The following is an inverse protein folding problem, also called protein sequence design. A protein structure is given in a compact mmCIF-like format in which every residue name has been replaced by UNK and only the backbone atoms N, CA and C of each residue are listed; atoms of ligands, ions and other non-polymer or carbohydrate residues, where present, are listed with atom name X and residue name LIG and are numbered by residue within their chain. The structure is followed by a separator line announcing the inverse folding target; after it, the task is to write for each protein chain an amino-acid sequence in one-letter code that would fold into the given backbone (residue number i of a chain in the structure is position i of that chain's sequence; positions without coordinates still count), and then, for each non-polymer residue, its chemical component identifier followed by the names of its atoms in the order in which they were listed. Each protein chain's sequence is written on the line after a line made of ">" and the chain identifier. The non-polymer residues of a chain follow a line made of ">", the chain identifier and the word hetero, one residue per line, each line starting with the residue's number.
data_IF_839186131740
#
_entry.id   IF_839186131740
#
_cell.length_a   1.000
_cell.length_b   1.000
_cell.length_c   1.000
_cell.angle_alpha   90.00
_cell.angle_beta   90.00
_cell.angle_gamma   90.00
#
_symmetry.space_group_name_H-M   'P 1'
#
loop_
_entity.id
_entity.type
_entity.pdbx_description
1 polymer ?
#
# COMPACT_ATOMS: atom_id res chain seq x y z
N UNK A 1 18.97 -5.20 -4.39
CA UNK A 1 18.55 -5.60 -3.22
C UNK A 1 17.59 -4.59 -2.53
N UNK A 2 16.23 -5.02 -1.79
CA UNK A 2 15.32 -4.13 -1.69
C UNK A 2 16.10 -2.88 -0.70
N UNK A 3 15.77 -1.55 -0.72
CA UNK A 3 16.10 -0.85 0.20
C UNK A 3 15.49 -0.79 1.39
N UNK A 4 15.45 -1.51 1.97
CA UNK A 4 15.18 -2.36 3.37
C UNK A 4 15.51 -3.12 3.93
N UNK A 5 15.47 -3.53 5.49
CA UNK A 5 15.68 -4.91 6.04
C UNK A 5 14.40 -4.87 6.63
N UNK A 6 14.16 -6.06 6.87
CA UNK A 6 12.91 -7.13 6.93
C UNK A 6 14.03 -7.16 8.88
N UNK A 7 12.76 -6.26 9.42
CA UNK A 7 13.20 -6.79 11.01
C UNK A 7 12.11 -7.71 11.80
N UNK A 8 10.76 -7.70 10.97
CA UNK A 8 9.74 -9.30 11.72
C UNK A 8 8.80 -9.61 10.23
N UNK A 9 8.77 -10.29 10.33
CA UNK A 9 8.12 -11.40 9.45
C UNK A 9 7.40 -12.79 9.99
N UNK A 10 6.32 -12.76 10.79
CA UNK A 10 5.19 -13.13 11.40
C UNK A 10 3.52 -13.18 11.60
N UNK A 11 3.60 -13.85 12.12
CA UNK A 11 1.87 -14.24 11.54
C UNK A 11 1.85 -13.89 13.26
N UNK A 12 0.29 -13.13 13.42
CA UNK A 12 -0.62 -12.83 14.65
C UNK A 12 -1.20 -13.68 15.18
N UNK A 13 -2.65 -13.51 16.15
CA UNK A 13 -3.49 -14.41 16.56
C UNK A 13 -4.22 -15.28 15.82
N UNK A 14 -4.18 -14.43 14.57
CA UNK A 14 -4.71 -16.39 13.07
C UNK A 14 -4.06 -16.20 12.09
N UNK A 15 -4.08 -16.95 11.65
CA UNK A 15 -2.73 -17.81 10.81
C UNK A 15 -3.00 -16.63 9.20
N UNK A 16 -3.95 -15.87 8.82
CA UNK A 16 -4.49 -15.24 7.64
C UNK A 16 -3.90 -13.57 8.19
N UNK A 17 -3.33 -13.48 9.17
CA UNK A 17 -3.08 -12.17 10.10
C UNK A 17 -1.40 -12.05 9.90
N UNK A 18 -0.97 -11.43 9.27
CA UNK A 18 0.64 -11.08 9.52
C UNK A 18 0.68 -9.60 9.55
N UNK A 19 1.81 -9.51 10.67
CA UNK A 19 3.06 -8.75 10.43
C UNK A 19 4.66 -8.45 9.47
N UNK A 20 4.39 -7.48 8.90
CA UNK A 20 5.68 -7.34 8.28
C UNK A 20 5.92 -6.10 8.97
N UNK A 21 7.41 -6.21 9.37
CA UNK A 21 7.97 -4.89 9.67
C UNK A 21 9.07 -4.76 9.09
N UNK A 22 9.38 -3.62 8.45
CA UNK A 22 10.94 -3.14 7.76
C UNK A 22 11.55 -2.15 8.34
N UNK A 23 12.92 -1.93 7.99
CA UNK A 23 13.64 -0.88 8.12
C UNK A 23 13.95 0.21 6.72
N UNK A 24 13.70 0.80 6.15
CA UNK A 24 14.41 1.72 5.40
C UNK A 24 16.14 1.72 5.67
N UNK A 25 17.14 0.74 4.57
CA UNK A 25 18.35 0.74 4.85
C UNK A 25 19.18 2.42 5.03
N UNK A 26 18.75 3.27 4.29
CA UNK A 26 18.89 4.53 4.22
C UNK A 26 17.39 5.49 3.52
N UNK A 27 17.49 6.84 4.36
CA UNK A 27 15.67 6.65 4.25
C UNK A 27 15.78 7.87 3.02
N UNK A 28 16.92 8.57 3.62
CA UNK A 28 17.20 9.60 2.15
C UNK A 28 16.80 8.93 0.80
N UNK A 29 18.20 8.03 0.85
CA UNK A 29 18.19 7.37 -0.30
C UNK A 29 16.78 6.59 -0.86
N UNK A 30 16.11 6.00 -0.26
CA UNK A 30 14.85 5.08 -0.40
C UNK A 30 13.69 6.10 -1.03
N UNK A 31 14.15 7.51 -0.15
CA UNK A 31 12.75 8.56 -0.88
C UNK A 31 12.82 9.01 -2.47
N UNK A 32 13.95 8.73 -2.50
CA UNK A 32 15.07 9.47 -3.66
C UNK A 32 14.62 8.48 -4.88
N UNK A 33 15.24 7.18 -4.33
CA UNK A 33 14.68 5.81 -5.31
C UNK A 33 12.87 5.66 -5.53
N UNK A 34 12.65 6.00 -4.63
CA UNK A 34 11.08 5.75 -4.93
C UNK A 34 10.22 7.26 -5.74
N UNK A 35 10.82 8.07 -5.48
CA UNK A 35 10.95 9.53 -6.63
C UNK A 35 11.30 9.14 -7.98
N UNK A 36 12.51 8.55 -8.08
CA UNK A 36 12.79 8.03 -9.72
C UNK A 36 11.99 7.30 -10.02
N UNK A 37 12.31 5.83 -9.38
CA UNK A 37 10.53 5.00 -10.00
C UNK A 37 9.43 5.53 -10.39
N UNK A 38 8.82 6.52 -9.63
CA UNK A 38 7.55 7.22 -10.18
C UNK A 38 7.64 7.98 -11.14
N UNK A 39 8.64 8.68 -11.27
CA UNK A 39 9.12 9.55 -12.43
C UNK A 39 9.23 8.50 -13.77
N UNK A 40 9.92 7.67 -13.63
CA UNK A 40 10.46 6.98 -14.96
C UNK A 40 8.98 5.74 -15.20
N UNK A 41 7.78 6.22 -14.36
CA UNK A 41 6.75 4.95 -14.23
C UNK A 41 7.41 3.45 -14.33
N UNK A 42 8.25 3.02 -14.18
CA UNK A 42 9.09 1.57 -14.36
C UNK A 42 8.20 0.68 -14.07
N UNK A 43 7.59 0.80 -12.87
CA UNK A 43 6.35 -0.50 -12.30
C UNK A 43 4.80 -0.35 -13.41
N UNK A 44 4.65 0.08 -14.33
CA UNK A 44 3.57 0.10 -15.24
C UNK A 44 4.01 -0.33 -16.42
N UNK A 45 5.11 -0.83 -16.80
CA UNK A 45 5.79 -1.13 -17.94
C UNK A 45 5.61 -2.32 -18.24
N UNK A 46 5.39 -3.13 -17.20
CA UNK A 46 5.29 -4.97 -17.01
C UNK A 46 4.35 -5.42 -17.60
N UNK A 47 2.87 -4.74 -17.25
CA UNK A 47 1.73 -5.62 -16.72
C UNK A 47 0.45 -5.54 -17.94
N UNK A 48 0.72 -4.52 -19.04
CA UNK A 48 -0.25 -4.07 -19.86
C UNK A 48 0.45 -4.38 -21.61
N UNK A 49 -0.92 -4.43 -22.12
CA UNK A 49 -0.40 -4.41 -23.51
C UNK A 49 0.15 -2.70 -23.65
N UNK A 50 0.64 -2.46 -24.76
CA UNK A 50 1.10 -1.70 -25.15
C UNK A 50 0.21 -0.09 -25.49
N UNK A 51 -0.90 -0.02 -26.36
CA UNK A 51 -1.59 0.60 -26.32
C UNK A 51 -2.41 1.06 -24.42
N UNK A 52 -2.77 -0.06 -23.73
CA UNK A 52 -2.70 0.20 -22.28
C UNK A 52 -1.60 1.04 -22.12
N UNK A 53 -0.52 0.78 -21.92
CA UNK A 53 0.84 1.34 -21.19
C UNK A 53 1.10 2.84 -21.32
N UNK A 54 0.77 3.03 -23.05
CA UNK A 54 0.16 4.40 -23.32
C UNK A 54 -0.86 5.55 -23.13
N UNK A 55 -1.92 5.08 -23.11
CA UNK A 55 -2.89 5.64 -22.18
C UNK A 55 -2.95 5.46 -20.73
N UNK A 56 -2.18 5.37 -20.14
CA UNK A 56 -1.70 5.28 -18.92
C UNK A 56 -0.88 6.12 -18.29
N UNK A 57 0.16 6.02 -19.27
CA UNK A 57 1.25 7.07 -19.36
C UNK A 57 0.90 8.56 -19.09
N UNK A 58 -0.03 8.86 -20.41
CA UNK A 58 -0.49 10.10 -20.50
C UNK A 58 -1.54 10.38 -19.37
N UNK A 59 -2.16 9.36 -18.61
CA UNK A 59 -2.75 9.68 -17.58
C UNK A 59 -1.81 9.97 -16.64
N UNK A 60 -1.47 9.06 -16.14
CA UNK A 60 -0.02 9.59 -14.85
C UNK A 60 0.61 10.44 -14.58
N UNK A 61 1.12 10.95 -16.18
CA UNK A 61 1.79 11.87 -16.00
C UNK A 61 1.58 13.50 -15.28
N UNK A 62 0.35 13.92 -15.23
CA UNK A 62 0.59 15.55 -15.00
C UNK A 62 0.32 14.84 -13.25
N UNK A 63 -0.25 13.53 -12.78
CA UNK A 63 0.17 12.96 -11.27
C UNK A 63 1.65 13.14 -10.78
N UNK A 64 2.04 12.32 -11.58
CA UNK A 64 3.86 12.53 -11.28
C UNK A 64 4.37 13.63 -11.53
N UNK A 65 3.93 14.68 -12.47
CA UNK A 65 4.82 16.04 -12.34
C UNK A 65 4.17 16.87 -11.17
N UNK A 66 2.76 16.60 -10.44
CA UNK A 66 2.77 17.81 -9.80
C UNK A 66 3.20 16.93 -8.40
N UNK A 67 2.69 15.40 -8.00
CA UNK A 67 3.69 14.72 -7.15
C UNK A 67 5.30 15.03 -6.79
N UNK A 68 5.91 14.81 -7.91
CA UNK A 68 7.24 15.57 -8.11
C UNK A 68 7.74 16.81 -7.95
N UNK A 69 6.65 17.86 -8.63
CA UNK A 69 6.63 19.45 -8.05
C UNK A 69 6.77 19.21 -6.70
N UNK A 70 5.77 19.04 -5.79
CA UNK A 70 5.48 19.30 -4.50
C UNK A 70 6.80 18.84 -3.79
N UNK A 71 7.29 17.50 -3.72
CA UNK A 71 8.44 17.12 -3.44
C UNK A 71 10.20 18.23 -3.21
N UNK A 72 10.01 18.21 -4.94
CA UNK A 72 11.17 19.47 -5.21
C UNK A 72 11.13 20.67 -4.05
N UNK A 73 10.02 21.14 -3.97
CA UNK A 73 9.41 22.23 -3.44
C UNK A 73 9.79 22.16 -2.12
N UNK A 74 9.96 21.62 -1.38
CA UNK A 74 10.39 20.67 0.32
C UNK A 74 11.76 20.22 0.01
N UNK A 75 12.26 21.20 1.49
CA UNK A 75 13.37 20.61 1.78
C UNK A 75 13.01 18.68 2.60
N UNK A 76 14.21 17.89 1.57
CA UNK A 76 13.95 16.70 1.89
C UNK A 76 14.53 16.17 3.43
N UNK A 77 14.52 17.39 4.25
CA UNK A 77 15.03 17.25 5.44
C UNK A 77 13.39 16.83 6.31
N UNK A 78 12.42 17.17 6.31
CA UNK A 78 11.21 17.26 6.83
C UNK A 78 9.80 16.40 5.63
N UNK A 79 9.94 15.22 5.89
CA UNK A 79 8.54 14.38 5.23
C UNK A 79 8.04 15.32 5.76
N UNK A 80 6.94 15.57 4.78
CA UNK A 80 5.68 16.31 5.00
C UNK A 80 4.62 14.70 5.20
N UNK A 81 3.38 15.55 6.05
CA UNK A 81 2.39 14.07 6.36
C UNK A 81 2.04 13.53 4.85
N UNK A 82 1.92 13.89 3.69
CA UNK A 82 1.36 13.59 2.74
C UNK A 82 2.52 13.49 1.65
N UNK A 83 3.78 13.41 1.86
CA UNK A 83 5.10 12.80 1.21
C UNK A 83 5.05 11.47 1.71
N UNK A 84 5.09 11.82 3.80
CA UNK A 84 4.96 10.34 4.30
C UNK A 84 4.32 9.22 4.16
N UNK A 85 2.98 9.99 3.59
CA UNK A 85 1.79 8.55 3.16
C UNK A 85 2.16 8.17 1.91
N UNK A 86 2.91 8.87 1.41
CA UNK A 86 3.34 8.14 -0.31
C UNK A 86 4.54 7.13 -0.03
N UNK A 87 5.72 7.47 1.06
CA UNK A 87 6.92 7.05 1.07
C UNK A 87 6.41 5.69 1.71
N UNK A 88 5.45 5.77 2.80
CA UNK A 88 4.33 4.41 3.77
C UNK A 88 3.98 3.65 2.44
N UNK A 89 3.00 3.91 1.33
CA UNK A 89 2.68 2.68 0.33
C UNK A 89 3.35 2.70 -0.26
N UNK A 90 4.33 3.37 -0.66
CA UNK A 90 5.45 2.46 -1.71
C UNK A 90 6.25 1.34 -1.56
N UNK A 91 6.84 1.84 -0.16
CA UNK A 91 7.53 0.81 0.98
C UNK A 91 6.89 -0.36 1.24
N UNK A 92 5.58 -0.19 1.44
CA UNK A 92 4.30 -1.38 1.97
C UNK A 92 4.92 -2.05 0.74
N UNK A 93 3.79 -1.63 -0.60
CA UNK A 93 4.31 -2.37 -1.95
C UNK A 93 5.11 -2.90 -2.04
N UNK A 94 6.37 -2.56 -2.08
CA UNK A 94 7.32 -3.66 -2.12
C UNK A 94 8.00 -4.26 -1.08
N UNK A 95 7.39 -4.01 -0.19
CA UNK A 95 7.84 -5.18 0.74
C UNK A 95 7.16 -6.42 1.09
N UNK A 96 6.06 -5.89 0.54
CA UNK A 96 4.76 -7.39 -0.08
C UNK A 96 5.07 -8.53 -1.14
N UNK A 97 5.59 -6.94 -2.46
CA UNK A 97 6.19 -8.00 -3.35
C UNK A 97 7.42 -9.12 -3.15
N UNK A 98 8.61 -8.52 -2.26
CA UNK A 98 9.28 -9.25 -2.15
C UNK A 98 9.50 -10.00 -1.18
N UNK A 99 8.80 -10.09 -0.15
CA UNK A 99 8.37 -10.80 0.59
C UNK A 99 7.49 -11.69 0.48
N UNK A 100 6.54 -11.72 0.19
CA UNK A 100 5.41 -12.64 -0.07
C UNK A 100 5.05 -13.32 -1.60
N UNK A 101 6.22 -12.36 -2.82
CA UNK A 101 5.96 -12.71 -3.75
C UNK A 101 4.48 -12.49 -4.64
N UNK A 102 3.39 -11.75 -3.80
CA UNK A 102 2.41 -11.15 -4.28
C UNK A 102 2.35 -10.01 -5.56
N UNK A 103 1.41 -10.07 -6.29
CA UNK A 103 1.07 -9.21 -7.54
C UNK A 103 1.93 -7.48 -7.31
N UNK A 104 2.84 -7.78 -8.20
CA UNK A 104 2.79 -5.66 -8.12
C UNK A 104 1.95 -5.00 -9.10
N UNK A 105 1.47 -4.04 -8.00
CA UNK A 105 0.36 -3.58 -8.54
C UNK A 105 0.82 -1.96 -8.07
N UNK A 106 0.87 -0.77 -9.43
CA UNK A 106 1.22 -0.02 -9.27
C UNK A 106 0.35 0.60 -7.69
N UNK A 107 1.24 2.14 -7.08
CA UNK A 107 0.44 2.85 -6.29
C UNK A 107 -0.92 3.20 -6.66
N UNK A 108 -1.66 3.46 -6.09
CA UNK A 108 -3.43 4.17 -6.55
C UNK A 108 -3.09 5.69 -6.52
N UNK A 109 -2.67 6.01 -6.40
CA UNK A 109 -2.69 7.55 -6.93
C UNK A 109 -1.42 8.11 -7.98
N UNK A 110 -1.11 6.74 -8.60
CA UNK A 110 -0.75 7.05 -10.31
C UNK A 110 -2.07 6.58 -10.93
N UNK A 111 -2.60 5.91 -10.58
CA UNK A 111 -3.51 4.87 -11.36
C UNK A 111 -4.97 5.12 -11.15
N UNK A 112 -5.36 6.04 -10.19
CA UNK A 112 -6.80 6.44 -9.93
C UNK A 112 -7.10 7.54 -10.62
N UNK A 113 -8.07 7.66 -11.47
CA UNK A 113 -8.67 8.82 -11.85
C UNK A 113 -9.59 10.06 -10.82
N UNK A 114 -8.47 10.62 -10.29
CA UNK A 114 -8.50 11.53 -8.82
C UNK A 114 -9.50 12.04 -9.24
N UNK A 115 -10.71 12.26 -9.07
CA UNK A 115 -11.68 13.23 -8.69
C UNK A 115 -11.34 13.56 -7.47
N UNK A 116 -11.24 15.04 -7.19
CA UNK A 116 -10.38 15.46 -5.58
C UNK A 116 -11.25 15.12 -4.39
N UNK A 117 -12.29 14.27 -4.60
CA UNK A 117 -13.45 14.33 -3.25
C UNK A 117 -13.76 12.50 -3.21
N UNK A 118 -12.85 12.24 -3.41
CA UNK A 118 -13.44 10.78 -3.61
C UNK A 118 -12.11 9.75 -3.33
N UNK A 119 -11.45 9.49 -2.62
CA UNK A 119 -10.26 8.81 -2.81
C UNK A 119 -10.41 7.23 -2.38
N UNK A 120 -9.70 6.59 -2.93
CA UNK A 120 -10.03 5.49 -3.27
C UNK A 120 -8.43 4.58 -2.21
N UNK A 121 -8.19 3.34 -2.09
CA UNK A 121 -7.19 2.84 -1.46
C UNK A 121 -6.15 3.65 -1.86
N UNK A 122 -4.99 3.47 -1.28
CA UNK A 122 -3.81 4.03 -1.87
C UNK A 122 -2.91 2.99 -2.56
N UNK A 123 -2.79 1.50 -2.53
CA UNK A 123 -1.89 0.66 -2.87
C UNK A 123 -3.13 -0.45 -2.94
N UNK A 124 -2.71 -1.22 -3.93
CA UNK A 124 -3.39 -2.90 -4.18
C UNK A 124 -2.10 -3.68 -4.85
N UNK A 125 -2.62 -5.11 -4.15
CA UNK A 125 -1.92 -6.15 -4.38
C UNK A 125 -2.97 -6.67 -4.69
N UNK A 126 -2.51 -8.81 -5.00
CA UNK A 126 -2.87 -9.85 -4.91
C UNK A 126 -2.35 -11.32 -4.46
N UNK A 127 -2.55 -11.73 -3.40
CA UNK A 127 -2.11 -12.84 -2.98
C UNK A 127 -2.15 -13.84 -3.51
N UNK A 128 -1.32 -14.83 -3.69
CA UNK A 128 -0.93 -16.19 -4.07
C UNK A 128 -2.16 -16.87 -4.48
N UNK A 129 -2.97 -16.93 -3.96
CA UNK A 129 -4.43 -17.86 -4.01
C UNK A 129 -5.75 -16.97 -4.90
N UNK A 130 -5.20 -15.76 -5.70
CA UNK A 130 -5.85 -14.93 -6.47
C UNK A 130 -6.96 -14.00 -5.42
N UNK A 131 -6.45 -13.46 -4.08
CA UNK A 131 -7.21 -12.47 -3.26
C UNK A 131 -6.76 -11.07 -3.33
N UNK A 132 -7.74 -10.36 -4.22
CA UNK A 132 -6.70 -9.18 -4.12
C UNK A 132 -7.11 -8.48 -2.61
N UNK A 133 -5.96 -7.73 -2.79
CA UNK A 133 -5.91 -6.99 -1.26
C UNK A 133 -5.81 -5.18 -1.75
N UNK A 134 -6.51 -4.69 -0.61
CA UNK A 134 -6.56 -2.93 -0.93
C UNK A 134 -5.75 -2.61 0.49
N UNK A 135 -5.24 -1.67 0.22
CA UNK A 135 -3.90 -0.88 0.76
C UNK A 135 -4.26 0.28 1.38
N UNK A 136 -3.78 0.69 2.45
CA UNK A 136 -4.10 1.87 3.71
C UNK A 136 -2.96 2.30 3.63
N UNK A 137 -2.47 3.52 3.96
CA UNK A 137 -1.32 4.32 4.48
C UNK A 137 -1.33 4.97 5.52
N UNK A 138 -0.35 5.27 6.24
CA UNK A 138 -0.54 6.65 7.35
C UNK A 138 0.61 6.61 7.95
N UNK A 139 0.93 8.32 7.77
CA UNK A 139 2.20 8.74 8.19
C UNK A 139 1.92 9.70 9.17
N UNK A 140 1.99 9.73 10.76
CA UNK A 140 2.42 10.46 11.64
C UNK A 140 3.42 10.81 12.35
N UNK A 141 4.24 12.20 11.81
CA UNK A 141 5.90 12.25 12.17
C UNK A 141 6.02 11.71 13.73
N UNK A 142 5.01 11.82 14.67
CA UNK A 142 5.85 12.45 15.91
C UNK A 142 5.07 10.77 17.03
N UNK A 143 4.02 9.75 15.66
CA UNK A 143 3.65 8.81 17.01
C UNK A 143 3.71 7.24 16.07
N UNK A 144 3.14 6.37 16.32
CA UNK A 144 2.78 4.97 15.17
C UNK A 144 1.36 5.35 15.03
N UNK A 145 1.30 5.11 13.62
CA UNK A 145 0.32 5.30 12.85
C UNK A 145 -0.91 4.85 12.77
N UNK A 146 -0.65 3.17 13.45
CA UNK A 146 -1.53 1.84 12.91
C UNK A 146 -2.62 2.49 13.25
N UNK A 147 -3.01 2.96 14.20
CA UNK A 147 -4.48 2.97 14.51
C UNK A 147 -5.28 4.28 13.63
N UNK A 148 -4.58 4.90 12.53
CA UNK A 148 -5.10 5.80 12.08
C UNK A 148 -5.42 4.86 10.76
N UNK A 149 -4.66 4.05 10.01
CA UNK A 149 -5.09 3.43 9.03
C UNK A 149 -5.46 2.35 9.20
N UNK A 150 -5.50 1.45 10.33
CA UNK A 150 -6.90 0.40 10.77
C UNK A 150 -8.54 1.13 10.67
N UNK A 151 -8.38 2.17 11.34
CA UNK A 151 -9.66 3.06 11.28
C UNK A 151 -10.08 3.50 9.87
N UNK A 152 -9.21 3.80 8.61
CA UNK A 152 -9.15 4.24 7.25
C UNK A 152 -9.94 2.81 6.96
N UNK A 153 -9.47 2.00 6.88
CA UNK A 153 -9.73 0.87 6.29
C UNK A 153 -11.27 0.57 6.69
N UNK A 154 -11.67 0.04 8.14
CA UNK A 154 -12.77 -0.12 8.42
C UNK A 154 -13.96 0.86 7.96
N UNK A 155 -13.39 2.61 7.86
CA UNK A 155 -14.54 3.22 7.47
C UNK A 155 -14.66 2.97 5.68
N UNK A 156 -13.43 2.98 4.83
CA UNK A 156 -13.77 2.50 3.63
C UNK A 156 -14.31 0.88 3.32
N UNK A 157 -14.29 0.00 3.86
CA UNK A 157 -14.90 -0.94 3.85
C UNK A 157 -16.45 -0.85 3.91
N UNK A 158 -16.95 -0.25 5.02
CA UNK A 158 -18.26 -0.03 5.22
C UNK A 158 -18.91 0.75 4.50
N UNK A 159 -17.80 1.95 3.59
CA UNK A 159 -18.52 2.75 2.61
C UNK A 159 -18.20 2.13 1.11
N UNK A 160 -18.29 0.72 1.17
CA UNK A 160 -17.58 -0.03 -0.03
C UNK A 160 -16.83 0.45 -0.83
N UNK A 161 -15.55 1.11 -1.00
CA UNK A 161 -14.37 1.69 -1.70
C UNK A 161 -13.92 0.34 -1.81
N UNK A 162 -13.74 -0.09 -1.60
CA UNK A 162 -13.14 -1.64 -2.46
C UNK A 162 -13.75 -1.88 -3.57
N UNK A 163 -15.15 -2.08 -3.50
CA UNK A 163 -16.01 -2.03 -4.56
C UNK A 163 -15.70 -1.08 -5.97
N UNK A 164 -15.94 0.23 -5.57
CA UNK A 164 -15.30 1.24 -6.31
C UNK A 164 -14.13 0.96 -7.26
N UNK A 165 -13.02 0.67 -6.53
CA UNK A 165 -11.59 0.48 -7.23
C UNK A 165 -11.22 -0.85 -7.86
N UNK A 166 -12.37 -1.79 -7.82
CA UNK A 166 -12.16 -2.86 -8.80
C UNK A 166 -12.01 -2.52 -10.48
N UNK A 167 -12.39 -1.28 -10.46
CA UNK A 167 -12.42 -1.11 -12.24
C UNK A 167 -10.62 -0.43 -12.25
N UNK A 168 -10.69 0.37 -11.12
CA UNK A 168 -9.13 0.97 -11.47
C UNK A 168 -8.27 -0.51 -11.32
N UNK A 169 -8.41 -1.50 -10.48
CA UNK A 169 -7.23 -2.43 -10.12
C UNK A 169 -7.44 -3.46 -11.17
N UNK A 170 -8.40 -3.50 -11.96
CA UNK A 170 -8.70 -4.48 -13.52
C UNK A 170 -7.89 -4.89 -14.46
N UNK A 171 -6.79 -3.97 -14.80
CA UNK A 171 -6.03 -3.68 -16.03
C UNK A 171 -5.06 -4.05 -15.70
N UNK A 172 -4.65 -3.99 -14.39
CA UNK A 172 -3.02 -4.76 -13.63
C UNK A 172 -3.24 -6.27 -13.11
N UNK A 173 -4.61 -6.63 -13.00
CA UNK A 173 -4.49 -7.87 -13.18
C UNK A 173 -4.28 -8.76 -14.36
N UNK A 174 -3.46 -10.20 -14.30
CA UNK A 174 -3.17 -10.94 -15.46
C UNK A 174 -3.96 -11.33 -16.18
N UNK A 175 -4.51 -12.02 -17.32
CA UNK A 175 -5.98 -12.56 -17.80
C UNK A 175 -6.23 -13.58 -17.11
N UNK A 176 -5.17 -14.32 -17.08
CA UNK A 176 -5.16 -16.21 -16.77
C UNK A 176 -5.23 -16.03 -14.99
N UNK A 177 -5.28 -14.98 -14.09
CA UNK A 177 -5.45 -14.80 -12.96
C UNK A 177 -6.93 -13.88 -12.29
N UNK A 178 -8.16 -13.84 -13.62
CA UNK A 178 -8.84 -12.83 -13.40
C UNK A 178 -10.02 -13.67 -12.04
N UNK A 179 -9.99 -14.67 -11.98
CA UNK A 179 -10.65 -15.57 -11.17
C UNK A 179 -10.45 -14.91 -9.65
N UNK A 180 -9.60 -13.85 -9.54
CA UNK A 180 -9.97 -12.62 -8.02
C UNK A 180 -10.79 -12.10 -8.00
N UNK A 181 -11.44 -11.52 -9.18
CA UNK A 181 -13.08 -10.90 -9.31
C UNK A 181 -13.69 -11.49 -8.51
N UNK A 182 -14.17 -13.23 -9.20
CA UNK A 182 -14.97 -13.83 -8.69
C UNK A 182 -14.48 -14.20 -7.35
N UNK A 183 -13.52 -14.59 -6.94
CA UNK A 183 -13.34 -14.51 -5.22
C UNK A 183 -13.79 -13.80 -4.77
N UNK A 184 -13.61 -12.34 -4.82
CA UNK A 184 -14.26 -10.79 -4.68
C UNK A 184 -15.43 -10.94 -4.67
N UNK A 185 -15.92 -11.66 -5.51
CA UNK A 185 -17.94 -11.49 -5.53
C UNK A 185 -18.63 -12.50 -4.48
N UNK A 186 -17.08 -13.86 -3.86
CA UNK A 186 -17.90 -14.49 -2.83
C UNK A 186 -17.08 -14.09 -1.48
N UNK A 187 -17.08 -12.98 -1.57
CA UNK A 187 -16.48 -12.06 -0.28
C UNK A 187 -14.85 -12.42 0.19
N UNK A 188 -14.21 -12.73 -0.63
CA UNK A 188 -12.75 -13.43 -0.45
C UNK A 188 -11.89 -12.28 -0.99
N UNK A 189 -11.78 -11.33 -0.04
CA UNK A 189 -10.93 -10.05 0.05
C UNK A 189 -9.86 -9.89 1.15
N UNK A 190 -8.75 -9.43 0.96
CA UNK A 190 -7.50 -8.93 2.14
C UNK A 190 -7.64 -7.51 2.06
N UNK A 191 -7.02 -6.25 3.32
CA UNK A 191 -6.47 -5.15 3.72
C UNK A 191 -5.10 -5.43 3.72
N UNK A 192 -4.39 -4.32 3.45
CA UNK A 192 -2.96 -3.61 4.22
C UNK A 192 -3.43 -2.90 4.74
N UNK A 193 -2.81 -2.78 6.01
CA UNK A 193 -2.49 -1.46 6.86
C UNK A 193 -1.69 -1.38 6.88
N UNK A 194 -0.65 -0.80 6.13
CA UNK A 194 0.55 -0.12 5.98
C UNK A 194 0.21 1.38 6.89
N UNK A 195 2.10 1.81 7.91
CA UNK A 195 1.91 2.88 8.87
C UNK A 195 3.79 3.28 9.14
N UNK A 196 3.74 4.07 9.44
CA UNK A 196 5.07 4.77 10.16
C UNK A 196 4.70 4.01 11.61
N UNK A 197 6.22 3.45 11.94
CA UNK A 197 6.52 3.11 13.15
C UNK A 197 7.62 3.73 13.81
N UNK A 198 7.07 4.17 15.53
CA UNK A 198 8.23 4.77 16.29
C UNK A 198 8.16 4.44 17.15
N UNK A 199 9.83 3.96 17.13
CA UNK A 199 10.57 3.76 18.67
C UNK A 199 9.92 2.71 19.54
N UNK A 200 9.54 1.69 19.02
CA UNK A 200 8.55 0.58 19.51
C UNK A 200 9.22 -0.37 19.30
N UNK A 201 9.28 -1.97 20.23
CA UNK A 201 9.48 -3.22 19.95
C UNK A 201 8.51 -4.00 19.57
N UNK A 202 8.72 -5.16 18.71
CA UNK A 202 7.93 -5.67 18.32
C UNK A 202 6.54 -6.27 19.32
N UNK A 203 6.90 -6.83 19.95
CA UNK A 203 5.84 -7.31 21.07
C UNK A 203 4.97 -5.91 21.76
N UNK A 204 5.04 -4.82 21.59
CA UNK A 204 4.46 -3.89 22.27
C UNK A 204 3.61 -3.49 21.04
N UNK A 205 4.31 -3.67 19.80
CA UNK A 205 3.21 -3.16 18.45
C UNK A 205 2.29 -4.28 18.30
N UNK A 206 2.95 -5.68 18.17
CA UNK A 206 1.49 -6.25 18.38
C UNK A 206 0.30 -6.65 19.03
N UNK A 207 1.15 -6.45 20.73
CA UNK A 207 -0.02 -6.24 21.80
C UNK A 207 -0.81 -4.99 21.24
N UNK A 208 -0.41 -3.54 20.41
CA UNK A 208 -1.33 -2.89 20.44
C UNK A 208 -2.36 -2.91 19.29
N UNK A 209 -1.72 -3.62 18.26
CA UNK A 209 -2.36 -4.17 16.81
C UNK A 209 -3.81 -5.61 17.83
N UNK A 210 -3.65 -5.87 18.51
CA UNK A 210 -4.35 -6.79 18.79
C UNK A 210 -5.63 -7.00 19.60
N UNK A 211 -5.25 -5.51 20.22
CA UNK A 211 -6.06 -4.43 21.33
C UNK A 211 -6.68 -3.63 20.48
N UNK A 212 -6.16 -3.10 19.21
CA UNK A 212 -6.50 -2.10 18.34
C UNK A 212 -8.59 -2.87 18.51
N UNK A 213 -9.75 -1.67 18.28
CA UNK A 213 -11.14 -2.03 17.93
C UNK A 213 -10.87 -2.12 16.71
N UNK A 214 -10.16 -1.33 16.02
CA UNK A 214 -10.57 -1.43 14.35
C UNK A 214 -9.69 -2.60 14.06
N UNK A 215 -8.72 -3.47 14.25
CA UNK A 215 -8.51 -4.20 13.77
C UNK A 215 -8.78 -5.52 14.64
N UNK A 216 -10.08 -5.68 15.37
CA UNK A 216 -10.87 -6.61 15.73
C UNK A 216 -11.59 -6.94 14.41
N UNK A 217 -12.22 -5.54 14.12
CA UNK A 217 -13.30 -5.41 12.27
C UNK A 217 -13.08 -6.14 11.41
N UNK A 218 -11.43 -6.20 11.15
CA UNK A 218 -10.79 -6.90 10.19
C UNK A 218 -10.54 -8.23 10.44
N UNK A 219 -10.50 -8.63 11.42
CA UNK A 219 -9.93 -10.06 11.16
C UNK A 219 -10.92 -11.70 10.61
N UNK A 220 -12.42 -10.89 10.19
CA UNK A 220 -13.29 -11.80 9.15
C UNK A 220 -12.74 -11.43 7.84
N UNK A 221 -11.51 -11.18 7.50
CA UNK A 221 -11.23 -10.95 6.20
C UNK A 221 -10.34 -12.40 6.02
N UNK A 222 -10.14 -12.73 4.44
CA UNK A 222 -9.45 -13.54 4.02
C UNK A 222 -7.98 -13.28 4.26
N UNK A 223 -7.97 -12.13 3.98
CA UNK A 223 -6.26 -11.84 4.50
C UNK A 223 -5.89 -10.26 4.94
N UNK A 224 -5.08 -9.87 6.48
CA UNK A 224 -5.14 -8.82 6.99
C UNK A 224 -3.27 -8.70 6.97
N UNK A 225 -2.80 -8.01 6.33
CA UNK A 225 -1.32 -7.80 6.65
C UNK A 225 -1.08 -6.50 7.22
N UNK A 226 -0.28 -6.43 8.59
CA UNK A 226 -0.04 -5.00 8.97
C UNK A 226 1.70 -4.72 8.66
N UNK A 227 1.72 -3.68 7.87
CA UNK A 227 3.14 -3.47 7.40
C UNK A 227 3.62 -2.00 8.43
N UNK A 228 4.56 -2.38 9.40
CA UNK A 228 4.95 -1.51 9.84
C UNK A 228 6.42 -0.79 9.31
N UNK A 229 6.70 0.37 9.13
CA UNK A 229 7.70 0.86 8.45
C UNK A 229 8.39 2.07 9.45
N UNK A 230 9.95 1.32 9.88
CA UNK A 230 10.73 2.26 11.08
C UNK A 230 11.49 3.50 10.11
N UNK A 231 10.38 4.47 10.70
CA UNK A 231 11.16 6.01 10.13
C UNK A 231 11.54 6.89 11.24
#
# INVERSE_FOLDING_TARGET
>A
MPPFTVVCNCRLSQAHIKLLRIHPNNLQLTIRQIFDSLINMSGIDSFMPDYLRISLRARVEPTVKHITKNLNNGRLTAVDENSGELVVSELARQSIVSEYHYLDIPIGELIATQAAQNPGFDFYSMNLDDVLLFGESKYIAATTAHNSALKQIVDFRNNKKDDKDLITVNPFIPQDRKVAFQNYCNGQKGYIAAFASKNESNDELINKLERNKYFKQLVDCTELICVAIDV
#
